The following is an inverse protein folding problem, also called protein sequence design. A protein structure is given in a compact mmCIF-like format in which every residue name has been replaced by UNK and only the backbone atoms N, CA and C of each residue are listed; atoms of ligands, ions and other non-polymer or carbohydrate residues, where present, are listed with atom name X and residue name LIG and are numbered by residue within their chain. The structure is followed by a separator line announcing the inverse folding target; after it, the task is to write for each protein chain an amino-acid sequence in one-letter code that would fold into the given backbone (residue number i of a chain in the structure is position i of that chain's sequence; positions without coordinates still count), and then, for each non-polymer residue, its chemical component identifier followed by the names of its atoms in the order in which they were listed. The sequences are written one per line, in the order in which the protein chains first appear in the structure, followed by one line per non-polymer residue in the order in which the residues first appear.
data_IF_006815735102
#
_entry.id   IF_006815735102
#
_cell.length_a   1.000
_cell.length_b   1.000
_cell.length_c   1.000
_cell.angle_alpha   90.00
_cell.angle_beta   90.00
_cell.angle_gamma   90.00
#
_symmetry.space_group_name_H-M   'P 1'
#
loop_
_entity.id
_entity.type
_entity.pdbx_description
1 polymer ?
#
# COMPACT_ATOMS: atom_id res chain seq x y z
N UNK A 1 -57.90 48.61 19.43
CA UNK A 1 -58.46 47.26 18.99
C UNK A 1 -57.00 46.95 19.13
N UNK A 2 -57.33 46.03 20.00
CA UNK A 2 -55.99 44.93 20.48
C UNK A 2 -56.46 43.62 19.29
N UNK A 3 -55.32 43.42 18.68
CA UNK A 3 -55.41 42.01 17.40
C UNK A 3 -54.96 41.10 18.42
N UNK A 4 -55.18 40.05 19.00
CA UNK A 4 -54.75 39.05 19.16
C UNK A 4 -54.19 38.17 17.99
N UNK A 5 -53.00 37.86 17.72
CA UNK A 5 -52.41 36.82 16.93
C UNK A 5 -52.52 35.15 17.73
N UNK A 6 -53.37 34.54 17.41
CA UNK A 6 -53.17 33.44 18.05
C UNK A 6 -52.34 32.68 16.73
N UNK A 7 -50.90 32.14 17.52
CA UNK A 7 -49.86 31.48 16.70
C UNK A 7 -50.84 29.67 17.27
N UNK A 8 -50.74 29.12 15.84
CA UNK A 8 -51.39 27.64 16.62
C UNK A 8 -50.10 27.26 15.96
N UNK A 9 -48.91 26.70 17.05
CA UNK A 9 -47.93 25.66 17.08
C UNK A 9 -48.36 24.34 16.84
N UNK A 10 -48.34 23.90 15.30
CA UNK A 10 -48.43 22.43 15.00
C UNK A 10 -47.22 21.21 15.17
N UNK A 11 -47.07 21.16 16.46
CA UNK A 11 -46.22 20.27 16.82
C UNK A 11 -46.28 18.66 16.29
N UNK A 12 -46.04 18.78 14.89
CA UNK A 12 -46.24 17.53 14.58
C UNK A 12 -44.65 16.92 14.97
N UNK A 13 -45.16 16.08 16.24
CA UNK A 13 -44.48 15.06 16.86
C UNK A 13 -44.26 13.82 16.08
N UNK A 14 -43.17 13.61 15.11
CA UNK A 14 -42.77 12.99 14.11
C UNK A 14 -42.06 11.88 15.73
N UNK A 15 -42.85 10.78 16.27
CA UNK A 15 -42.35 9.64 16.82
C UNK A 15 -41.37 9.15 15.61
N UNK A 16 -39.81 9.28 15.38
CA UNK A 16 -38.70 8.80 15.24
C UNK A 16 -38.53 7.42 15.88
N UNK A 17 -39.04 6.32 15.99
CA UNK A 17 -38.85 5.48 16.10
C UNK A 17 -36.95 4.86 15.98
N UNK A 18 -36.18 5.52 16.60
CA UNK A 18 -34.55 5.31 16.84
C UNK A 18 -34.62 4.03 16.85
N UNK A 19 -34.66 3.30 15.94
CA UNK A 19 -33.99 1.88 15.49
C UNK A 19 -32.90 2.17 16.18
N UNK A 20 -32.53 1.62 17.42
CA UNK A 20 -30.82 1.35 17.34
C UNK A 20 -30.59 0.28 16.87
N UNK A 21 -30.87 0.32 15.41
CA UNK A 21 -30.18 -0.87 14.76
C UNK A 21 -28.37 -1.01 15.21
N UNK A 22 -27.95 -1.42 15.69
CA UNK A 22 -26.95 -1.85 16.10
C UNK A 22 -26.10 -1.50 15.02
N UNK A 23 -25.09 -0.84 14.30
CA UNK A 23 -24.23 -0.69 13.04
C UNK A 23 -23.06 -1.74 13.44
N UNK A 24 -23.13 -2.26 13.09
CA UNK A 24 -22.03 -3.36 12.86
C UNK A 24 -21.04 -2.72 12.83
N UNK A 25 -19.68 -2.50 14.21
CA UNK A 25 -18.66 -2.53 13.89
C UNK A 25 -17.95 -2.45 12.70
N UNK A 26 -17.62 -1.87 11.58
CA UNK A 26 -16.56 -2.54 10.95
C UNK A 26 -15.10 -3.80 11.62
N UNK A 27 -15.55 -4.71 10.97
CA UNK A 27 -14.12 -5.51 11.32
C UNK A 27 -13.18 -5.72 10.25
N UNK A 28 -13.58 -5.18 9.07
CA UNK A 28 -12.64 -5.45 7.79
C UNK A 28 -12.18 -4.30 7.28
N UNK A 29 -11.07 -3.91 7.26
CA UNK A 29 -10.45 -3.02 6.35
C UNK A 29 -10.60 -3.02 4.74
N UNK A 30 -11.61 -2.07 3.88
CA UNK A 30 -11.48 -1.65 2.97
C UNK A 30 -9.94 -1.91 1.77
N UNK A 31 -9.95 -1.95 0.72
CA UNK A 31 -8.18 -1.93 0.71
C UNK A 31 -8.32 -2.26 -1.35
N UNK A 32 -7.61 -0.89 -1.83
CA UNK A 32 -7.24 -0.80 -3.45
C UNK A 32 -5.62 -0.56 -3.43
N UNK A 33 -5.84 -1.54 -4.91
CA UNK A 33 -4.45 -1.24 -5.55
C UNK A 33 -4.87 -0.31 -6.82
N UNK A 34 -3.79 0.82 -6.71
CA UNK A 34 -3.73 1.46 -7.78
C UNK A 34 -3.41 1.15 -9.21
N UNK A 35 -4.43 0.21 -9.70
CA UNK A 35 -3.47 -0.41 -10.76
C UNK A 35 -3.44 0.62 -12.28
N UNK A 36 -1.69 0.60 -12.62
CA UNK A 36 -1.39 1.66 -13.45
C UNK A 36 -1.01 3.37 -13.10
N UNK A 37 -1.40 3.25 -11.79
CA UNK A 37 -0.92 4.41 -11.20
C UNK A 37 0.42 4.18 -10.57
N UNK A 38 0.92 2.81 -10.48
CA UNK A 38 2.80 2.77 -9.70
C UNK A 38 2.94 3.29 -8.40
N UNK A 39 3.80 4.32 -7.97
CA UNK A 39 4.17 4.84 -7.33
C UNK A 39 3.88 5.93 -6.33
N UNK A 40 2.56 6.02 -7.06
CA UNK A 40 1.56 7.65 -6.74
C UNK A 40 2.57 8.68 -6.68
N UNK A 41 3.75 8.78 -7.46
CA UNK A 41 4.41 10.01 -7.23
C UNK A 41 4.08 11.26 -7.79
N UNK A 42 2.80 11.65 -9.05
CA UNK A 42 2.58 12.19 -9.42
C UNK A 42 0.99 12.25 -9.07
N UNK A 43 0.87 14.06 -9.63
CA UNK A 43 -0.73 14.05 -9.39
C UNK A 43 -1.74 13.37 -10.04
N UNK A 44 -1.28 13.05 -11.34
CA UNK A 44 -2.11 12.18 -12.30
C UNK A 44 -2.54 11.01 -11.96
N UNK A 45 -1.12 10.39 -11.20
CA UNK A 45 -1.20 9.29 -10.48
C UNK A 45 -2.06 8.74 -9.37
N UNK A 46 -1.85 10.38 -8.59
CA UNK A 46 -2.95 9.92 -7.46
C UNK A 46 -4.25 10.44 -7.48
N UNK A 47 -4.48 10.96 -8.72
CA UNK A 47 -6.06 11.20 -9.08
C UNK A 47 -7.11 9.93 -9.13
N UNK A 48 -6.33 8.44 -9.80
CA UNK A 48 -7.01 7.20 -9.92
C UNK A 48 -7.52 6.92 -8.75
N UNK A 49 -7.15 7.29 -7.39
CA UNK A 49 -7.70 7.07 -6.06
C UNK A 49 -8.75 7.73 -6.01
N UNK A 50 -8.80 8.93 -5.90
CA UNK A 50 -10.16 10.02 -6.27
C UNK A 50 -11.00 9.49 -7.28
N UNK A 51 -10.65 8.63 -7.89
CA UNK A 51 -11.48 8.70 -9.15
C UNK A 51 -11.96 7.19 -8.70
N UNK A 52 -11.26 6.25 -7.91
CA UNK A 52 -12.50 4.97 -7.64
C UNK A 52 -12.70 5.54 -6.36
N UNK A 53 -12.59 6.00 -5.39
CA UNK A 53 -13.48 6.20 -4.43
C UNK A 53 -14.69 7.21 -4.97
N UNK A 54 -15.02 7.86 -5.63
CA UNK A 54 -15.63 8.82 -6.35
C UNK A 54 -16.86 7.61 -6.68
N UNK A 55 -16.26 6.22 -7.92
CA UNK A 55 -16.94 5.76 -8.60
C UNK A 55 -17.38 4.87 -7.70
N UNK A 56 -16.79 3.65 -6.67
CA UNK A 56 -16.97 2.97 -5.69
C UNK A 56 -18.06 3.64 -4.49
N UNK A 57 -17.86 5.02 -4.62
CA UNK A 57 -18.96 5.68 -3.61
C UNK A 57 -18.78 5.36 -2.29
N UNK A 58 -17.29 4.99 -2.52
CA UNK A 58 -16.99 4.15 -0.62
C UNK A 58 -15.86 4.91 -0.40
N UNK A 59 -14.45 4.98 0.17
CA UNK A 59 -13.58 5.42 1.04
C UNK A 59 -12.86 3.96 1.33
N UNK A 60 -11.34 4.69 1.60
CA UNK A 60 -10.41 2.99 1.25
C UNK A 60 -9.48 3.12 2.61
N UNK A 61 -9.33 2.10 3.34
CA UNK A 61 -8.98 2.36 4.00
C UNK A 61 -7.24 1.95 4.41
N UNK A 62 -6.69 1.02 3.34
CA UNK A 62 -5.35 0.42 2.65
C UNK A 62 -5.59 0.92 1.35
N UNK A 63 -4.28 1.31 0.92
CA UNK A 63 -3.47 1.61 -0.37
C UNK A 63 -2.35 0.73 -0.86
N UNK A 64 -2.65 0.17 -1.24
CA UNK A 64 -1.81 -0.52 -1.86
C UNK A 64 -1.02 -0.35 -3.15
N UNK A 65 0.82 -0.59 -2.90
CA UNK A 65 1.25 0.06 -4.56
C UNK A 65 2.76 -0.95 -4.48
N UNK A 66 3.05 -0.81 -5.29
CA UNK A 66 4.19 -1.79 -6.24
C UNK A 66 5.49 -1.14 -5.91
N UNK A 67 6.64 -1.33 -5.69
CA UNK A 67 7.99 -0.28 -6.40
C UNK A 67 9.34 -1.70 -6.11
N UNK A 68 9.96 -1.59 -7.66
CA UNK A 68 10.95 -2.54 -7.85
C UNK A 68 12.53 -1.80 -6.89
N UNK A 69 13.00 -2.65 -6.81
CA UNK A 69 14.71 -2.28 -5.93
C UNK A 69 15.10 -1.74 -7.17
N UNK A 70 15.28 -1.79 -8.71
CA UNK A 70 15.71 -1.39 -9.71
C UNK A 70 14.32 -1.31 -11.02
N UNK A 71 15.09 -0.51 -11.92
CA UNK A 71 14.13 -0.63 -13.64
C UNK A 71 15.84 -0.48 -14.33
N UNK A 72 15.41 -0.36 -15.78
CA UNK A 72 15.78 -0.60 -16.75
C UNK A 72 17.08 -1.34 -16.71
N UNK A 73 18.31 -1.11 -17.21
CA UNK A 73 19.40 -1.98 -17.58
C UNK A 73 20.43 -2.45 -16.09
N UNK A 74 19.67 -1.61 -15.13
CA UNK A 74 20.86 -1.50 -14.07
C UNK A 74 20.80 -2.70 -12.98
N UNK A 75 22.10 -2.99 -12.75
CA UNK A 75 21.73 -4.60 -11.83
C UNK A 75 22.25 -3.82 -10.02
N UNK A 76 22.37 -2.90 -10.07
CA UNK A 76 22.07 -2.18 -8.40
C UNK A 76 20.79 -2.01 -8.08
N UNK A 77 20.47 -2.32 -7.14
CA UNK A 77 19.34 -1.23 -6.32
C UNK A 77 19.52 0.05 -6.32
N UNK A 78 18.74 0.85 -6.70
CA UNK A 78 18.75 2.61 -6.48
C UNK A 78 17.28 2.40 -6.51
N UNK A 79 16.65 2.62 -6.28
CA UNK A 79 14.86 2.79 -6.00
C UNK A 79 14.69 3.40 -4.36
N UNK A 80 15.28 4.61 -3.79
CA UNK A 80 14.71 5.18 -3.09
C UNK A 80 13.32 4.89 -2.15
N UNK A 81 13.00 5.26 -0.84
CA UNK A 81 11.75 4.99 -0.34
C UNK A 81 10.90 6.23 -1.12
N UNK A 82 9.70 5.94 -1.29
CA UNK A 82 8.64 6.53 -2.11
C UNK A 82 8.12 7.29 -1.11
N UNK A 83 8.83 8.38 -0.60
CA UNK A 83 7.95 9.77 0.73
C UNK A 83 6.95 10.39 0.00
N UNK A 84 6.66 10.56 -1.48
CA UNK A 84 5.88 11.21 -2.05
C UNK A 84 4.59 10.26 -2.12
N UNK A 85 4.65 9.20 -2.49
CA UNK A 85 3.49 8.37 -2.98
C UNK A 85 2.97 7.69 -0.98
N UNK A 86 3.94 7.58 -0.56
CA UNK A 86 3.76 7.37 1.61
C UNK A 86 2.96 8.80 1.68
N UNK A 87 3.20 9.79 1.76
CA UNK A 87 2.74 11.17 2.32
C UNK A 87 1.05 11.77 1.72
N UNK A 88 1.09 10.69 -0.05
CA UNK A 88 -0.31 11.15 -0.48
C UNK A 88 -1.20 10.33 0.06
N UNK A 89 -0.81 8.99 0.55
CA UNK A 89 -1.64 7.54 1.18
C UNK A 89 -2.28 8.07 2.80
N UNK A 90 -1.21 8.65 3.30
CA UNK A 90 -1.38 8.97 4.81
C UNK A 90 -2.18 10.74 4.88
N UNK A 91 -1.88 11.26 3.61
CA UNK A 91 -2.92 12.69 3.56
C UNK A 91 -4.51 12.77 3.25
N UNK A 92 -4.72 11.54 2.63
CA UNK A 92 -5.70 10.78 2.32
C UNK A 92 -6.47 10.29 3.63
N UNK A 93 -5.73 9.71 4.34
CA UNK A 93 -6.39 9.31 5.74
C UNK A 93 -5.91 7.68 6.00
N UNK A 94 -5.58 7.31 5.00
CA UNK A 94 -5.12 5.81 4.35
C UNK A 94 -3.94 4.92 5.13
N UNK A 95 -3.77 3.73 5.19
CA UNK A 95 -2.62 3.00 5.75
C UNK A 95 -1.65 2.37 4.53
N UNK A 96 -0.40 2.81 4.39
CA UNK A 96 0.17 1.96 3.14
C UNK A 96 0.45 1.10 3.37
N UNK A 97 -0.27 -0.13 1.97
CA UNK A 97 0.35 -1.34 2.24
C UNK A 97 1.75 -1.41 0.66
N UNK A 98 2.74 -1.13 1.36
CA UNK A 98 3.70 -1.37 0.24
C UNK A 98 4.36 -2.75 0.06
N UNK A 99 4.19 -3.19 -1.35
CA UNK A 99 4.53 -3.79 -2.08
C UNK A 99 6.34 -4.05 -2.39
N UNK A 100 7.37 -4.46 -1.62
CA UNK A 100 8.81 -4.16 -2.22
C UNK A 100 9.20 -5.20 -2.78
N UNK A 101 9.71 -5.43 -4.26
CA UNK A 101 10.02 -6.24 -5.10
C UNK A 101 11.13 -6.78 -5.49
N UNK A 102 12.01 -7.15 -4.91
CA UNK A 102 13.57 -7.67 -5.33
C UNK A 102 13.71 -7.57 -6.05
N UNK A 103 14.16 -6.66 -7.39
CA UNK A 103 13.99 -7.06 -9.40
C UNK A 103 14.49 -5.61 -9.29
N UNK A 104 14.86 -5.89 -10.91
CA UNK A 104 14.71 -5.01 -12.03
C UNK A 104 13.54 -5.58 -13.05
N UNK A 105 12.64 -4.46 -13.26
CA UNK A 105 11.61 -5.09 -13.77
C UNK A 105 11.73 -5.20 -15.80
N UNK A 106 13.10 -4.87 -15.94
CA UNK A 106 13.44 -4.86 -17.33
C UNK A 106 14.38 -5.87 -17.47
N UNK A 107 14.99 -6.88 -16.62
CA UNK A 107 15.53 -8.12 -16.59
C UNK A 107 15.19 -9.23 -16.95
N UNK A 108 13.67 -9.29 -16.55
CA UNK A 108 13.05 -10.88 -16.53
C UNK A 108 13.46 -11.23 -15.49
N UNK A 109 13.75 -12.85 -15.54
CA UNK A 109 13.69 -13.83 -14.22
C UNK A 109 14.80 -14.18 -13.44
N UNK A 110 15.92 -13.80 -14.26
CA UNK A 110 17.08 -14.53 -14.28
C UNK A 110 18.18 -13.16 -14.20
N UNK A 111 18.17 -12.58 -12.76
CA UNK A 111 18.65 -11.88 -12.95
C UNK A 111 19.96 -11.56 -11.00
N UNK A 112 20.42 -10.85 -10.81
CA UNK A 112 21.51 -10.41 -9.79
C UNK A 112 20.98 -10.05 -8.21
N UNK A 113 19.42 -10.18 -8.44
CA UNK A 113 18.68 -9.85 -7.39
C UNK A 113 18.24 -11.38 -6.70
N UNK A 114 19.19 -12.38 -6.78
CA UNK A 114 18.85 -13.76 -5.84
C UNK A 114 18.49 -13.62 -4.39
N UNK A 115 17.95 -14.53 -3.84
CA UNK A 115 17.72 -14.38 -2.65
C UNK A 115 18.89 -14.91 -1.39
N UNK A 116 20.08 -15.94 -2.23
CA UNK A 116 21.47 -15.74 -2.28
C UNK A 116 21.90 -14.76 -1.92
N UNK A 117 21.93 -14.04 -3.21
CA UNK A 117 22.87 -12.64 -2.73
C UNK A 117 22.40 -11.54 -2.22
N UNK A 118 20.75 -11.52 -1.83
CA UNK A 118 20.45 -10.78 -0.57
C UNK A 118 20.85 -11.02 0.84
N UNK A 119 20.57 -12.78 1.48
CA UNK A 119 20.76 -13.08 2.31
C UNK A 119 22.54 -12.99 2.58
N UNK A 120 23.70 -13.16 1.47
CA UNK A 120 24.50 -12.61 1.91
C UNK A 120 25.27 -11.87 2.00
N UNK A 121 24.46 -9.94 2.11
CA UNK A 121 24.69 -9.01 2.34
C UNK A 121 25.10 -7.95 1.35
N UNK A 122 24.74 -8.65 -0.11
CA UNK A 122 25.16 -7.59 -1.34
C UNK A 122 24.62 -6.55 -1.34
N UNK A 123 23.38 -6.35 -0.90
CA UNK A 123 22.47 -5.13 -0.68
C UNK A 123 21.90 -4.76 0.46
N UNK A 124 22.70 -4.95 1.26
CA UNK A 124 22.90 -4.11 2.88
C UNK A 124 22.87 -3.08 2.38
N UNK A 125 23.63 -2.10 1.94
CA UNK A 125 23.30 -1.11 2.09
C UNK A 125 22.71 0.03 1.19
N UNK A 126 22.16 -0.89 0.46
CA UNK A 126 20.59 -0.44 -0.37
C UNK A 126 19.73 -0.44 1.05
N UNK A 127 19.70 -1.23 1.46
CA UNK A 127 18.37 -2.13 2.24
C UNK A 127 18.37 -1.16 3.38
N UNK A 128 19.77 -0.95 3.82
CA UNK A 128 19.83 -0.02 5.19
C UNK A 128 19.41 1.15 4.80
N UNK A 129 19.80 2.15 3.48
CA UNK A 129 19.59 3.53 3.08
C UNK A 129 18.49 3.32 3.02
N UNK A 130 17.31 2.62 2.54
CA UNK A 130 15.88 2.58 2.54
C UNK A 130 15.28 2.35 3.81
N UNK A 131 15.38 1.59 4.96
CA UNK A 131 15.18 1.57 6.23
C UNK A 131 15.29 2.45 6.85
N UNK A 132 16.47 3.64 6.80
CA UNK A 132 16.65 4.91 7.29
C UNK A 132 15.80 6.04 6.48
N UNK A 133 15.58 5.53 5.54
CA UNK A 133 14.70 6.75 5.16
C UNK A 133 13.29 6.23 5.66
N UNK A 134 12.75 4.85 5.44
CA UNK A 134 11.59 4.64 5.92
C UNK A 134 11.55 5.13 7.85
N UNK A 135 12.33 5.00 8.43
CA UNK A 135 12.42 5.44 9.58
C UNK A 135 11.84 6.48 9.64
N UNK A 136 12.95 7.64 9.20
CA UNK A 136 12.93 9.14 9.37
C UNK A 136 11.77 9.77 8.49
N UNK A 137 11.15 9.25 7.78
CA UNK A 137 9.68 9.52 7.48
C UNK A 137 8.17 9.14 8.45
N UNK A 138 8.53 8.22 9.82
CA UNK A 138 8.10 7.69 11.13
C UNK A 138 6.62 7.62 10.94
N UNK A 139 5.65 7.37 10.01
CA UNK A 139 4.88 6.51 10.12
C UNK A 139 4.74 5.29 9.65
N UNK A 140 3.89 4.56 10.88
CA UNK A 140 3.37 3.00 10.39
C UNK A 140 2.86 2.64 8.95
N UNK A 141 3.41 1.74 8.24
CA UNK A 141 2.51 1.19 6.84
C UNK A 141 2.74 -0.51 7.25
N UNK A 142 2.12 -1.98 6.51
CA UNK A 142 2.02 -2.70 5.57
C UNK A 142 3.73 -2.90 5.14
N UNK A 143 4.52 -3.77 5.42
CA UNK A 143 5.43 -3.95 4.09
C UNK A 143 4.87 -5.44 3.78
N UNK A 144 5.11 -5.44 2.49
CA UNK A 144 4.86 -6.98 1.72
C UNK A 144 6.02 -6.93 0.78
N UNK A 145 7.24 -7.70 1.44
CA UNK A 145 8.61 -8.02 0.48
C UNK A 145 8.10 -9.22 0.06
N UNK A 146 9.01 -9.50 -1.29
CA UNK A 146 8.58 -10.81 -2.46
C UNK A 146 7.49 -11.39 -2.63
N UNK A 147 6.06 -10.78 -2.98
CA UNK A 147 5.08 -11.51 -2.83
C UNK A 147 5.11 -13.07 -3.39
N UNK A 148 3.89 -13.41 -3.83
CA UNK A 148 3.78 -14.92 -4.78
C UNK A 148 5.14 -15.60 -4.89
N UNK A 149 5.81 -15.81 -4.25
CA UNK A 149 7.08 -16.24 -4.30
C UNK A 149 6.66 -18.14 -4.43
N UNK A 150 5.82 -18.53 -4.51
CA UNK A 150 5.31 -19.73 -4.86
C UNK A 150 4.72 -19.95 -6.48
N UNK A 151 5.16 -19.01 -7.10
CA UNK A 151 4.89 -19.12 -8.53
C UNK A 151 6.23 -19.36 -9.07
N UNK A 152 5.75 -18.86 -10.52
CA UNK A 152 7.36 -19.08 -11.23
C UNK A 152 7.53 -18.01 -12.38
N UNK A 153 7.16 -16.52 -11.97
CA UNK A 153 7.03 -15.42 -12.63
C UNK A 153 7.65 -14.65 -12.21
N UNK A 154 8.54 -14.36 -10.81
CA UNK A 154 9.21 -13.20 -10.69
C UNK A 154 10.70 -14.25 -10.15
N UNK A 155 11.93 -13.17 -10.55
CA UNK A 155 13.33 -13.54 -9.87
C UNK A 155 13.61 -14.13 -8.25
N UNK A 156 12.43 -13.74 -7.39
CA UNK A 156 12.32 -14.54 -6.47
C UNK A 156 11.59 -16.07 -5.73
N UNK A 157 10.87 -16.08 -6.90
CA UNK A 157 10.46 -16.90 -6.80
C UNK A 157 10.93 -18.52 -6.34
N UNK A 158 10.50 -19.55 -5.74
CA UNK A 158 11.39 -20.63 -5.63
C UNK A 158 11.12 -21.17 -6.71
N UNK A 159 12.58 -22.21 -6.88
CA UNK A 159 13.01 -22.94 -8.32
C UNK A 159 13.00 -21.84 -9.58
N UNK A 160 13.46 -20.44 -9.77
CA UNK A 160 13.67 -19.76 -9.87
C UNK A 160 15.02 -19.01 -9.98
N UNK A 161 15.72 -18.23 -11.10
CA UNK A 161 16.79 -17.57 -11.00
C UNK A 161 17.70 -18.02 -9.63
N UNK A 162 17.66 -19.51 -9.82
CA UNK A 162 18.39 -20.19 -9.08
C UNK A 162 18.16 -20.23 -7.15
N UNK A 163 16.92 -19.92 -6.78
CA UNK A 163 16.00 -19.91 -5.50
C UNK A 163 15.60 -21.13 -5.28
N UNK A 164 15.75 -21.27 -3.89
CA UNK A 164 14.85 -22.38 -3.09
C UNK A 164 14.44 -21.72 -2.50
N UNK A 165 12.83 -22.48 -1.75
CA UNK A 165 11.98 -22.75 -0.53
C UNK A 165 12.65 -22.45 0.64
N UNK A 166 13.25 -22.56 1.02
CA UNK A 166 14.59 -22.49 1.78
C UNK A 166 15.40 -21.15 2.20
N UNK A 167 15.71 -20.70 1.36
CA UNK A 167 16.10 -19.44 1.02
C UNK A 167 15.17 -18.48 1.23
N UNK A 168 13.92 -18.50 0.49
CA UNK A 168 12.93 -17.62 0.69
C UNK A 168 12.63 -17.08 2.35
N UNK A 169 12.24 -18.27 2.73
CA UNK A 169 12.01 -18.37 4.42
C UNK A 169 13.47 -17.88 5.17
N UNK A 170 14.61 -18.05 4.70
CA UNK A 170 15.90 -17.01 5.24
C UNK A 170 15.88 -16.17 4.57
N UNK A 171 15.49 -15.44 3.69
CA UNK A 171 15.74 -14.17 3.36
C UNK A 171 14.60 -13.32 3.74
N UNK A 172 13.45 -14.09 4.26
CA UNK A 172 12.51 -13.45 5.24
C UNK A 172 12.78 -13.35 6.65
N UNK A 173 13.26 -14.10 7.38
CA UNK A 173 13.95 -13.46 8.59
C UNK A 173 14.92 -13.14 8.27
N UNK A 174 15.96 -12.90 7.63
CA UNK A 174 17.38 -12.01 7.58
C UNK A 174 16.81 -10.39 7.65
N UNK A 175 15.90 -9.74 6.55
CA UNK A 175 14.99 -8.75 6.84
C UNK A 175 14.32 -8.48 8.27
N UNK A 176 14.19 -8.89 9.31
CA UNK A 176 13.11 -8.78 10.39
C UNK A 176 13.80 -8.05 10.91
#
# INVERSE_FOLDING_TARGET
MKKKLIVVFCCAAWLQLFSTNAVAQPSVYSGAFTFGAGDLSTQAKQQTVTNFVSDAQKDVSIINFFISWATGSSTNATTSFPTTGMDYIRSHGSIPLFTWEPWNTGLGTTQSFTLANITNGIYDSYITTWAVAAKNWGHPFFLRLAHEMNGNWYPWCAGVNGNTSGQYVQMWRYGR
#
